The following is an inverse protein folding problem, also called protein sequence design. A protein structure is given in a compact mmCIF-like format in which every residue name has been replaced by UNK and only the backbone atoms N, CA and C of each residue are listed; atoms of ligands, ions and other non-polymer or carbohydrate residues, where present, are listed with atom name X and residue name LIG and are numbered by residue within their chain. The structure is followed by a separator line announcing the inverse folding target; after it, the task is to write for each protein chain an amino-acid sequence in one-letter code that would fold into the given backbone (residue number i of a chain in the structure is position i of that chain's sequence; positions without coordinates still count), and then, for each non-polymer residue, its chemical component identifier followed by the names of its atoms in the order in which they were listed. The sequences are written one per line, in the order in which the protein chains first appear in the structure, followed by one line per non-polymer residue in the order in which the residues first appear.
data_IF_293645347809
#
_entry.id   IF_293645347809
#
_cell.length_a   1.000
_cell.length_b   1.000
_cell.length_c   1.000
_cell.angle_alpha   90.00
_cell.angle_beta   90.00
_cell.angle_gamma   90.00
#
_symmetry.space_group_name_H-M   'P 1'
#
loop_
_entity.id
_entity.type
_entity.pdbx_description
1 polymer ?
#
# COMPACT_ATOMS: atom_id res chain seq x y z
N UNK A 1 28.21 20.72 -32.58
CA UNK A 1 27.72 19.80 -31.99
C UNK A 1 27.96 20.14 -30.64
N UNK A 2 26.92 20.40 -30.01
CA UNK A 2 26.52 20.76 -28.67
C UNK A 2 24.96 20.89 -28.13
N UNK A 3 24.37 19.45 -28.47
CA UNK A 3 22.77 19.21 -27.87
C UNK A 3 23.37 17.98 -27.71
N UNK A 4 24.33 17.05 -27.59
CA UNK A 4 24.44 15.68 -27.21
C UNK A 4 24.48 15.00 -25.67
N UNK A 5 24.74 16.49 -24.90
CA UNK A 5 24.92 16.07 -23.41
C UNK A 5 23.67 15.93 -22.17
N UNK A 6 22.53 16.60 -22.84
CA UNK A 6 21.25 16.78 -21.88
C UNK A 6 20.26 15.73 -21.87
N UNK A 7 20.69 14.92 -23.04
CA UNK A 7 19.73 13.56 -22.84
C UNK A 7 20.18 12.38 -21.89
N UNK A 8 21.36 12.47 -21.34
CA UNK A 8 21.89 11.55 -20.67
C UNK A 8 21.22 11.06 -18.77
N UNK A 9 20.35 12.18 -18.72
CA UNK A 9 20.42 11.97 -17.09
C UNK A 9 19.18 11.88 -16.89
N UNK A 10 18.44 11.65 -17.57
CA UNK A 10 16.54 11.17 -17.87
C UNK A 10 16.35 9.67 -17.28
N UNK A 11 17.27 8.58 -17.78
CA UNK A 11 16.78 6.77 -17.54
C UNK A 11 16.97 6.86 -16.04
N UNK A 12 17.28 7.57 -15.27
CA UNK A 12 17.55 6.91 -13.90
C UNK A 12 16.31 6.92 -12.68
N UNK A 13 15.40 7.33 -13.06
CA UNK A 13 13.85 7.65 -12.22
C UNK A 13 12.95 6.46 -12.56
N UNK A 14 13.09 5.81 -13.13
CA UNK A 14 11.81 4.55 -13.13
C UNK A 14 11.66 3.61 -11.94
N UNK A 15 12.75 3.66 -11.23
CA UNK A 15 12.44 2.04 -9.78
C UNK A 15 12.47 2.65 -8.78
N UNK A 16 10.81 3.48 -8.44
CA UNK A 16 10.54 3.38 -7.04
C UNK A 16 9.23 3.35 -7.38
N UNK A 17 8.87 2.18 -6.40
CA UNK A 17 7.04 1.46 -6.87
C UNK A 17 6.98 0.01 -6.58
N UNK A 18 7.39 -1.01 -7.22
CA UNK A 18 7.33 -2.06 -6.70
C UNK A 18 6.60 -2.13 -5.42
N UNK A 19 5.96 -0.89 -4.62
CA UNK A 19 5.09 -1.50 -3.51
C UNK A 19 4.53 -2.70 -3.30
N UNK A 20 4.80 -3.61 -2.40
CA UNK A 20 3.15 -4.89 -2.56
C UNK A 20 1.84 -4.24 -1.91
N UNK A 21 1.48 -3.69 -2.60
CA UNK A 21 -0.06 -2.81 -2.28
C UNK A 21 -1.01 -3.93 -2.00
N UNK A 22 -1.66 -4.05 -0.90
CA UNK A 22 -2.98 -4.47 -1.05
C UNK A 22 -4.31 -3.65 -0.69
N UNK A 23 -5.18 -4.36 -1.24
CA UNK A 23 -6.53 -3.60 -0.85
C UNK A 23 -7.66 -4.54 0.10
N UNK A 24 -8.14 -3.54 1.13
CA UNK A 24 -8.78 -4.00 1.75
C UNK A 24 -10.31 -3.30 1.93
N UNK A 25 -10.82 -4.33 1.41
CA UNK A 25 -12.85 -3.93 1.53
C UNK A 25 -13.01 -4.10 2.53
N UNK A 26 -14.09 -2.61 3.07
CA UNK A 26 -14.74 -3.36 4.71
C UNK A 26 -16.46 -3.73 3.83
N UNK A 27 -16.84 -4.02 5.16
CA UNK A 27 -18.47 -4.86 5.28
C UNK A 27 -19.04 -3.57 4.20
N UNK A 28 -18.95 -2.18 4.76
CA UNK A 28 -19.84 -0.70 4.23
C UNK A 28 -19.69 -0.73 2.66
N UNK A 29 -18.64 -1.14 2.45
CA UNK A 29 -18.23 -1.48 0.71
C UNK A 29 -17.16 -0.76 0.57
N UNK A 30 -16.70 0.44 1.59
CA UNK A 30 -15.32 1.53 1.05
C UNK A 30 -13.96 0.30 1.32
N UNK A 31 -12.70 1.20 0.53
CA UNK A 31 -11.85 0.14 0.06
C UNK A 31 -10.57 0.33 0.73
N UNK A 32 -9.52 0.61 1.35
CA UNK A 32 -8.48 1.01 1.69
C UNK A 32 -7.54 0.13 1.30
N UNK A 33 -6.32 1.80 0.53
CA UNK A 33 -5.11 1.30 0.18
C UNK A 33 -4.05 1.48 1.19
N UNK A 34 -3.17 0.12 1.30
CA UNK A 34 -2.49 -0.52 2.43
C UNK A 34 -1.16 -0.89 1.92
N UNK A 35 -0.26 -0.81 2.43
CA UNK A 35 1.35 -0.67 1.85
C UNK A 35 1.95 -2.42 2.17
N UNK A 36 1.82 -2.65 3.37
CA UNK A 36 1.91 -4.37 3.54
C UNK A 36 1.39 -4.57 4.15
N UNK A 37 0.87 -5.99 4.33
CA UNK A 37 0.22 -7.24 4.86
C UNK A 37 -0.42 -6.98 6.07
N UNK A 38 -1.32 -7.14 6.22
CA UNK A 38 -1.84 -7.01 7.72
C UNK A 38 -1.44 -7.46 8.86
N UNK A 39 -1.04 -7.40 10.11
CA UNK A 39 -0.90 -8.23 11.08
C UNK A 39 -2.09 -8.58 12.15
N UNK A 40 -2.66 -9.12 12.49
CA UNK A 40 -3.71 -9.74 12.87
C UNK A 40 -3.42 -10.13 14.39
N UNK A 41 -4.03 -8.93 15.17
CA UNK A 41 -3.80 -9.14 16.83
C UNK A 41 -4.91 -10.05 16.93
N UNK A 42 -4.97 -11.32 17.53
CA UNK A 42 -5.45 -12.02 17.92
C UNK A 42 -6.07 -12.00 19.71
N UNK A 43 -5.13 -11.17 20.70
CA UNK A 43 -5.96 -10.35 21.70
C UNK A 43 -6.82 -9.19 21.62
N UNK A 44 -6.81 -8.70 20.26
CA UNK A 44 -7.60 -7.69 19.93
C UNK A 44 -8.35 -7.41 19.26
N UNK A 45 -8.30 -8.47 18.63
CA UNK A 45 -9.44 -9.04 17.51
C UNK A 45 -9.39 -7.70 16.08
N UNK A 46 -8.57 -6.93 16.07
CA UNK A 46 -8.02 -6.31 14.50
C UNK A 46 -7.01 -6.73 13.94
N UNK A 47 -7.11 -6.18 12.69
CA UNK A 47 -5.85 -6.29 11.83
C UNK A 47 -5.64 -4.76 12.03
N UNK A 48 -4.03 -4.24 12.07
CA UNK A 48 -2.74 -3.66 11.81
C UNK A 48 -2.42 -3.42 10.66
N UNK A 49 -2.84 -1.82 9.78
CA UNK A 49 -2.58 -2.08 8.45
C UNK A 49 -2.01 -0.99 8.44
N UNK A 50 -0.43 -0.52 7.58
CA UNK A 50 0.05 0.47 6.95
C UNK A 50 -0.51 1.19 5.98
N UNK A 51 -0.80 2.72 6.04
CA UNK A 51 -1.23 3.39 4.57
C UNK A 51 -0.26 3.52 3.88
N UNK A 52 -0.45 4.52 2.70
CA UNK A 52 0.51 4.95 1.84
C UNK A 52 1.50 5.84 2.13
N UNK A 53 0.52 6.74 3.24
CA UNK A 53 1.31 7.81 3.66
C UNK A 53 1.92 7.71 5.27
N UNK A 54 2.38 5.84 5.22
CA UNK A 54 2.69 5.65 6.83
C UNK A 54 1.87 5.37 8.04
N UNK A 55 0.77 5.79 7.62
CA UNK A 55 0.03 6.03 9.20
C UNK A 55 -0.54 4.55 9.13
N UNK A 56 -0.70 4.24 10.44
CA UNK A 56 -1.11 2.76 11.17
C UNK A 56 -2.69 2.81 10.98
N UNK A 57 -3.46 2.23 10.49
CA UNK A 57 -4.72 2.08 11.34
C UNK A 57 -5.03 0.66 11.51
N UNK A 58 -6.22 0.37 12.93
CA UNK A 58 -6.63 -0.45 13.07
C UNK A 58 -7.95 -0.74 12.82
N UNK A 59 -8.34 -2.35 12.14
CA UNK A 59 -9.72 -2.60 11.55
C UNK A 59 -10.40 -3.41 12.23
N UNK A 60 -11.61 -3.71 13.05
CA UNK A 60 -11.63 -5.13 13.27
C UNK A 60 -11.85 -6.05 12.30
N UNK A 61 -11.59 -7.23 12.94
CA UNK A 61 -11.72 -8.29 11.81
C UNK A 61 -13.08 -8.82 11.34
N UNK A 62 -14.33 -8.01 11.92
CA UNK A 62 -15.47 -8.31 11.74
C UNK A 62 -16.08 -7.31 10.64
N UNK A 63 -15.27 -5.90 10.60
CA UNK A 63 -15.38 -5.17 9.49
C UNK A 63 -14.61 -5.72 8.57
N UNK A 64 -13.84 -6.30 8.18
CA UNK A 64 -13.37 -6.74 6.97
C UNK A 64 -13.93 -8.15 5.85
N UNK A 65 -14.36 -7.16 5.06
CA UNK A 65 -14.66 -8.24 4.27
C UNK A 65 -13.92 -9.12 3.04
N UNK A 66 -12.83 -8.44 2.61
CA UNK A 66 -11.73 -9.05 2.06
C UNK A 66 -10.61 -8.50 1.55
N UNK A 67 -9.12 -9.10 1.29
CA UNK A 67 -7.91 -8.50 1.61
C UNK A 67 -7.28 -8.98 0.46
N UNK A 68 -7.17 -8.00 -0.77
CA UNK A 68 -6.60 -8.62 -2.19
C UNK A 68 -5.26 -7.94 -2.40
N UNK A 69 -4.31 -8.58 -2.83
CA UNK A 69 -3.14 -8.35 -2.97
C UNK A 69 -3.25 -7.45 -4.53
N UNK A 70 -2.25 -6.26 -4.72
CA UNK A 70 -2.54 -5.43 -6.09
C UNK A 70 -1.42 -5.94 -6.69
#
# INVERSE_FOLDING_TARGET
MKFKALFAALLLTSLAGCANQAVVTLQDGSEVLVKDQSDYDKYNDYYEFEQLNGDTILIKKDNVRTIRPQ
#
